data_IF_777205114116
#
_entry.id   IF_777205114116
#
_cell.length_a   1.000
_cell.length_b   1.000
_cell.length_c   1.000
_cell.angle_alpha   90.00
_cell.angle_beta   90.00
_cell.angle_gamma   90.00
#
_symmetry.space_group_name_H-M   'P 1'
#
loop_
_entity.id
_entity.type
_entity.pdbx_description
1 polymer ?
#
# COMPACT_ATOMS: atom_id res chain seq x y z
N UNK A 1 14.76 19.79 -8.80
CA UNK A 1 14.38 19.21 -7.46
C UNK A 1 12.83 20.08 -7.86
N UNK A 2 12.03 19.45 -7.60
CA UNK A 2 10.55 20.32 -8.08
C UNK A 2 10.01 20.54 -6.87
N UNK A 3 9.25 21.00 -6.17
CA UNK A 3 8.06 21.62 -5.05
C UNK A 3 6.66 20.26 -5.45
N UNK A 4 6.24 19.79 -4.38
CA UNK A 4 5.26 19.10 -4.65
C UNK A 4 4.17 19.73 -4.78
N UNK A 5 2.89 19.65 -5.22
CA UNK A 5 2.06 20.29 -5.23
C UNK A 5 0.96 19.09 -5.41
N UNK A 6 -0.17 19.48 -4.61
CA UNK A 6 -1.91 18.39 -4.10
C UNK A 6 -2.15 18.05 -5.94
N UNK A 7 -2.05 18.68 -6.76
CA UNK A 7 -2.36 18.07 -8.14
C UNK A 7 -1.35 16.82 -8.72
N UNK A 8 -0.28 17.22 -8.43
CA UNK A 8 0.73 16.32 -8.56
C UNK A 8 0.89 14.76 -7.96
N UNK A 9 0.63 15.01 -6.60
CA UNK A 9 0.55 14.07 -5.75
C UNK A 9 -0.78 13.22 -5.99
N UNK A 10 -1.68 13.53 -6.54
CA UNK A 10 -3.27 13.05 -6.90
C UNK A 10 -2.65 12.45 -7.92
N UNK A 11 -2.39 12.64 -9.35
CA UNK A 11 -1.14 12.16 -10.58
C UNK A 11 -0.44 11.31 -10.11
N UNK A 12 0.48 11.01 -9.27
CA UNK A 12 1.38 10.04 -8.78
C UNK A 12 0.11 9.22 -8.47
N UNK A 13 -0.67 9.11 -7.48
CA UNK A 13 -1.10 8.06 -6.56
C UNK A 13 -2.26 7.30 -7.58
N UNK A 14 -2.75 8.11 -8.79
CA UNK A 14 -3.31 7.54 -10.36
C UNK A 14 -2.23 6.92 -11.05
N UNK A 15 -1.16 6.95 -11.08
CA UNK A 15 -0.62 6.23 -12.30
C UNK A 15 -0.10 5.56 -11.24
N UNK A 16 0.44 5.11 -10.05
CA UNK A 16 0.72 4.01 -9.37
C UNK A 16 -0.18 2.95 -8.99
N UNK A 17 -1.55 3.15 -9.64
CA UNK A 17 -2.28 2.05 -10.01
C UNK A 17 -2.47 1.02 -10.59
N UNK A 18 -1.39 1.69 -12.16
CA UNK A 18 -1.12 0.82 -12.74
C UNK A 18 0.80 -0.42 -12.32
N UNK A 19 1.18 0.37 -11.52
CA UNK A 19 2.61 -0.21 -11.20
C UNK A 19 1.93 -1.43 -9.97
N UNK A 20 0.81 -1.18 -8.80
CA UNK A 20 0.41 -1.79 -8.48
C UNK A 20 -0.33 -2.78 -8.69
N UNK A 21 -1.10 -3.00 -10.07
CA UNK A 21 -1.62 -4.07 -10.40
C UNK A 21 -0.39 -5.10 -10.79
N UNK A 22 0.46 -4.60 -11.48
CA UNK A 22 2.01 -5.13 -11.96
C UNK A 22 2.49 -6.03 -10.73
N UNK A 23 2.64 -5.44 -9.65
CA UNK A 23 3.03 -5.56 -8.47
C UNK A 23 2.71 -7.39 -7.74
N UNK A 24 1.18 -6.80 -7.37
CA UNK A 24 0.62 -8.31 -7.39
C UNK A 24 0.43 -9.06 -8.56
N UNK A 25 0.67 -9.12 -9.62
CA UNK A 25 0.42 -10.33 -10.23
C UNK A 25 2.51 -10.88 -9.90
N UNK A 26 3.08 -9.87 -9.25
CA UNK A 26 4.82 -10.82 -9.49
C UNK A 26 4.25 -11.19 -7.96
N UNK A 27 3.48 -10.78 -6.92
CA UNK A 27 3.98 -10.98 -5.28
C UNK A 27 2.89 -12.52 -5.46
N UNK A 28 1.42 -12.36 -6.54
CA UNK A 28 0.67 -13.47 -6.80
C UNK A 28 1.65 -15.06 -6.82
N UNK A 29 2.34 -14.33 -8.42
CA UNK A 29 3.21 -15.55 -8.79
C UNK A 29 4.52 -16.07 -7.99
N UNK A 30 4.70 -15.08 -7.23
CA UNK A 30 5.67 -15.76 -6.01
C UNK A 30 5.01 -16.47 -5.55
N UNK A 31 4.25 -16.20 -4.78
CA UNK A 31 3.63 -17.22 -3.54
C UNK A 31 2.48 -18.50 -4.30
N UNK A 32 2.31 -18.37 -5.28
CA UNK A 32 2.37 -19.68 -5.80
C UNK A 32 3.16 -20.68 -6.32
N UNK A 33 4.35 -20.25 -6.86
CA UNK A 33 5.41 -20.96 -6.73
C UNK A 33 6.34 -21.67 -4.90
N UNK A 34 6.14 -20.66 -4.47
CA UNK A 34 6.60 -21.09 -3.48
C UNK A 34 5.76 -22.21 -2.66
N UNK A 35 4.42 -21.84 -2.99
CA UNK A 35 3.32 -23.06 -2.51
C UNK A 35 3.77 -24.64 -3.15
N UNK A 36 3.56 -24.41 -4.64
CA UNK A 36 4.14 -25.73 -5.22
C UNK A 36 5.87 -26.14 -4.86
N UNK A 37 6.49 -25.34 -4.52
CA UNK A 37 7.53 -26.21 -3.50
C UNK A 37 7.33 -26.66 -2.73
N UNK A 38 6.61 -26.25 -1.58
CA UNK A 38 6.45 -26.50 -0.34
C UNK A 38 5.73 -27.92 -0.71
N UNK A 39 4.73 -27.88 -1.46
CA UNK A 39 3.90 -28.84 -1.85
C UNK A 39 4.34 -30.35 -1.99
N UNK A 40 5.87 -29.99 -2.80
CA UNK A 40 6.56 -30.96 -3.81
C UNK A 40 7.25 -31.55 -2.39
N UNK A 41 7.68 -31.13 -1.90
CA UNK A 41 8.63 -31.30 -0.57
C UNK A 41 7.73 -32.52 0.60
N UNK A 42 6.66 -32.29 0.78
CA UNK A 42 6.01 -33.68 1.40
C UNK A 42 6.58 -34.06 2.60
N UNK A 43 6.59 -32.60 3.22
CA UNK A 43 7.05 -32.01 4.54
C UNK A 43 5.90 -31.25 5.19
N UNK A 44 5.40 -32.18 6.32
CA UNK A 44 3.99 -32.04 6.90
C UNK A 44 4.52 -30.55 7.75
N UNK A 45 5.66 -30.01 8.38
CA UNK A 45 6.23 -28.87 8.83
C UNK A 45 5.91 -27.82 7.99
N UNK A 46 5.54 -28.19 6.85
CA UNK A 46 5.01 -26.82 5.75
C UNK A 46 3.62 -26.61 5.71
N UNK A 47 2.55 -27.69 6.09
CA UNK A 47 1.76 -27.21 6.19
C UNK A 47 1.16 -25.85 6.74
N UNK A 48 1.54 -25.56 8.30
CA UNK A 48 0.79 -23.35 8.46
C UNK A 48 1.94 -22.85 7.75
N UNK A 49 2.59 -22.53 6.95
CA UNK A 49 2.74 -22.15 6.04
C UNK A 49 2.58 -21.95 3.98
N UNK A 50 2.04 -22.98 3.95
CA UNK A 50 1.43 -23.55 2.91
C UNK A 50 0.08 -22.47 3.09
N UNK A 51 -0.91 -22.70 3.90
CA UNK A 51 -1.87 -22.19 4.33
C UNK A 51 -1.93 -21.04 4.97
N UNK A 52 -1.00 -20.24 5.05
CA UNK A 52 -0.59 -18.66 5.22
C UNK A 52 -0.79 -17.77 4.30
N UNK A 53 0.23 -18.70 2.57
CA UNK A 53 0.34 -18.40 1.48
C UNK A 53 -0.64 -18.12 0.84
N UNK A 54 -1.44 -19.58 0.94
CA UNK A 54 -2.94 -19.49 0.66
C UNK A 54 -3.84 -18.07 0.71
N UNK A 55 -4.46 -17.66 2.16
CA UNK A 55 -5.02 -16.85 2.38
C UNK A 55 -4.29 -15.69 2.07
N UNK A 56 -2.96 -15.34 2.13
CA UNK A 56 -2.75 -14.11 1.38
C UNK A 56 -3.01 -14.26 -0.35
N UNK A 57 -2.69 -14.76 -0.56
CA UNK A 57 -3.14 -15.41 -2.25
C UNK A 57 -4.30 -14.51 -2.95
N UNK A 58 -5.22 -15.13 -1.68
CA UNK A 58 -7.11 -14.83 -1.44
C UNK A 58 -6.90 -13.24 -1.41
N UNK A 59 -6.06 -12.68 -0.73
CA UNK A 59 -6.09 -11.67 -0.55
C UNK A 59 -5.19 -10.18 -1.45
N UNK A 60 -4.41 -10.59 -2.28
CA UNK A 60 -4.08 -10.17 -3.14
C UNK A 60 -4.99 -9.41 -4.04
N UNK A 61 -5.95 -9.92 -4.46
CA UNK A 61 -6.71 -9.82 -5.57
C UNK A 61 -7.38 -8.59 -5.32
N UNK A 62 -7.98 -8.34 -3.72
CA UNK A 62 -8.98 -7.39 -3.40
C UNK A 62 -8.15 -6.26 -2.95
N UNK A 63 -7.15 -6.09 -2.45
CA UNK A 63 -6.19 -5.01 -2.24
C UNK A 63 -6.23 -3.80 -2.78
N UNK A 64 -6.85 -2.28 -2.53
CA UNK A 64 -7.43 -1.16 -2.95
C UNK A 64 -5.81 -0.63 -3.55
N UNK A 65 -5.35 -0.14 -4.75
CA UNK A 65 -4.94 0.69 -4.94
C UNK A 65 -4.40 2.11 -4.30
N UNK A 66 -5.32 2.61 -4.41
CA UNK A 66 -5.10 3.86 -3.75
C UNK A 66 -4.78 4.28 -2.17
N UNK A 67 -5.75 3.72 -0.83
CA UNK A 67 -5.09 2.98 0.01
C UNK A 67 -3.59 3.15 0.28
N UNK A 68 -3.09 1.71 -0.90
CA UNK A 68 -2.10 1.38 -0.76
C UNK A 68 -1.08 2.18 -1.51
N UNK A 69 -0.91 2.98 -2.10
CA UNK A 69 0.04 4.03 -2.85
C UNK A 69 -0.06 5.28 -1.71
N UNK A 70 -1.12 5.79 -0.68
CA UNK A 70 -1.00 6.31 0.12
C UNK A 70 0.43 5.90 1.47
N UNK A 71 -0.16 4.90 1.31
CA UNK A 71 0.50 3.95 2.60
C UNK A 71 1.73 3.74 2.03
N UNK A 72 2.36 3.40 1.59
CA UNK A 72 3.57 3.31 0.44
C UNK A 72 4.10 4.97 0.38
N UNK A 73 3.81 6.03 -0.26
CA UNK A 73 4.12 7.61 -0.39
C UNK A 73 4.49 7.92 1.31
N UNK A 74 3.62 7.67 1.90
CA UNK A 74 4.20 7.96 3.74
C UNK A 74 5.57 7.13 4.20
N UNK A 75 5.31 5.98 3.90
CA UNK A 75 5.79 4.88 4.56
C UNK A 75 7.51 5.29 4.97
N UNK A 76 8.15 5.78 6.31
CA UNK A 76 9.45 5.96 6.36
C UNK A 76 9.87 4.83 6.99
N UNK A 77 9.41 3.43 6.82
CA UNK A 77 10.07 2.16 7.82
C UNK A 77 10.87 1.56 6.94
N UNK A 78 11.71 0.93 7.03
CA UNK A 78 12.39 -0.11 6.41
C UNK A 78 11.88 -1.65 6.06
N UNK A 79 12.31 -2.51 5.37
CA UNK A 79 11.79 -3.60 5.11
C UNK A 79 11.97 -4.38 5.91
N UNK A 80 13.37 -4.51 6.79
CA UNK A 80 13.49 -5.38 7.77
C UNK A 80 12.49 -4.91 8.97
N UNK A 81 12.25 -3.86 9.39
CA UNK A 81 10.86 -3.56 10.26
C UNK A 81 9.36 -3.75 10.20
N UNK A 82 9.26 -3.84 8.55
CA UNK A 82 8.01 -4.04 8.66
C UNK A 82 7.83 -5.17 8.81
N UNK A 83 8.80 -6.52 7.51
CA UNK A 83 8.63 -7.84 7.47
C UNK A 83 8.86 -8.44 8.70
N UNK A 84 9.59 -7.85 9.13
CA UNK A 84 10.10 -8.92 11.07
C UNK A 84 8.81 -8.61 11.55
N UNK A 85 7.90 -8.05 11.49
CA UNK A 85 6.69 -7.74 12.66
C UNK A 85 5.48 -7.91 12.32
N UNK A 86 5.19 -8.96 11.18
CA UNK A 86 4.27 -9.76 10.14
C UNK A 86 3.39 -11.03 11.07
N UNK A 87 4.54 -11.11 12.58
CA UNK A 87 3.42 -12.55 13.46
C UNK A 87 1.99 -11.71 13.81
N UNK A 88 1.21 -12.45 13.90
CA UNK A 88 0.02 -12.13 14.65
C UNK A 88 -1.01 -10.74 13.34
N UNK A 89 -0.72 -10.61 12.55
CA UNK A 89 -1.30 -9.54 11.25
C UNK A 89 -2.36 -9.93 10.61
N UNK A 90 -3.32 -9.21 10.34
CA UNK A 90 -4.27 -9.46 9.45
C UNK A 90 -3.72 -10.13 8.06
N UNK A 91 -4.41 -10.75 7.32
CA UNK A 91 -3.49 -11.55 6.02
C UNK A 91 -3.25 -10.05 5.03
N UNK A 92 -4.17 -9.41 5.00
CA UNK A 92 -4.27 -8.07 4.15
C UNK A 92 -3.08 -6.96 4.73
N UNK A 93 -2.94 -6.98 6.40
CA UNK A 93 -1.81 -6.02 6.45
C UNK A 93 -0.51 -6.53 6.08
N UNK A 94 -0.30 -8.21 6.17
CA UNK A 94 0.85 -8.87 5.58
C UNK A 94 1.25 -8.37 4.12
N UNK A 95 0.05 -8.91 3.06
CA UNK A 95 0.15 -8.47 2.25
C UNK A 95 0.47 -7.32 1.53
N UNK A 96 -0.12 -6.35 2.26
CA UNK A 96 0.58 -4.80 2.44
C UNK A 96 1.72 -4.42 2.46
N UNK A 97 2.38 -4.79 3.44
CA UNK A 97 3.62 -4.35 3.70
C UNK A 97 4.56 -5.30 2.51
N UNK A 98 4.08 -6.30 2.25
CA UNK A 98 4.86 -7.32 1.38
C UNK A 98 5.06 -6.38 -0.25
N UNK A 99 3.64 -5.90 -0.67
CA UNK A 99 3.50 -5.20 -2.01
C UNK A 99 4.37 -3.89 -1.92
N UNK A 100 4.87 -3.30 -0.80
CA UNK A 100 5.67 -1.93 -0.64
C UNK A 100 6.82 -2.28 -1.40
N UNK A 101 7.31 -3.29 -0.71
CA UNK A 101 8.99 -3.74 -1.24
C UNK A 101 8.62 -4.66 -2.28
N UNK A 102 7.24 -4.91 -3.72
CA UNK A 102 7.61 -5.68 -4.89
C UNK A 102 8.88 -5.07 -5.33
N UNK A 103 9.60 -5.27 -6.34
CA UNK A 103 10.90 -4.41 -7.00
C UNK A 103 10.42 -3.22 -7.57
N UNK A 104 9.43 -3.71 -8.66
CA UNK A 104 8.67 -3.24 -9.32
C UNK A 104 7.62 -1.63 -8.70
N UNK A 105 7.69 -1.66 -7.67
CA UNK A 105 6.49 -1.05 -7.23
C UNK A 105 7.47 0.34 -6.37
N UNK A 106 8.57 -0.90 -5.61
CA UNK A 106 9.50 0.07 -4.83
C UNK A 106 10.36 0.87 -5.11
N UNK A 107 11.00 0.89 -6.72
CA UNK A 107 11.27 1.88 -7.89
C UNK A 107 10.80 2.43 -8.06
N UNK A 108 9.33 2.80 -8.18
CA UNK A 108 8.51 3.94 -8.67
C UNK A 108 8.40 4.84 -7.47
N UNK A 109 8.19 4.32 -5.88
CA UNK A 109 8.63 4.77 -5.09
C UNK A 109 9.59 5.61 -4.96
N UNK A 110 10.66 5.48 -5.07
CA UNK A 110 12.10 6.00 -4.67
C UNK A 110 12.53 6.72 -6.20
N UNK A 111 11.99 6.78 -7.26
CA UNK A 111 12.18 7.65 -8.40
C UNK A 111 11.39 8.91 -7.77
N UNK A 112 10.40 8.52 -7.10
CA UNK A 112 9.05 9.84 -6.46
C UNK A 112 10.08 10.48 -5.46
N UNK A 113 10.41 9.57 -4.58
CA UNK A 113 11.73 10.60 -3.05
C UNK A 113 12.80 11.52 -3.82
N UNK A 114 13.47 10.86 -4.61
CA UNK A 114 14.45 11.37 -5.89
C UNK A 114 13.68 12.84 -5.97
N UNK A 115 12.84 12.76 -6.44
CA UNK A 115 12.18 13.79 -7.48
C UNK A 115 11.80 14.93 -6.29
N UNK A 116 11.23 14.70 -5.44
CA UNK A 116 10.43 15.21 -4.20
C UNK A 116 11.77 15.16 -2.42
N UNK A 117 12.58 15.65 -2.66
CA UNK A 117 13.70 15.45 -1.31
C UNK A 117 12.26 15.52 0.38
N UNK A 118 11.88 16.39 0.35
CA UNK A 118 10.61 17.10 1.28
C UNK A 118 9.57 16.55 1.23
N UNK A 119 9.64 15.30 0.87
CA UNK A 119 8.18 13.90 0.66
C UNK A 119 7.75 13.59 1.78
N UNK A 120 8.62 13.61 2.92
CA UNK A 120 8.16 13.06 4.22
C UNK A 120 7.26 14.29 5.10
N UNK A 121 7.21 15.61 4.78
CA UNK A 121 6.74 16.61 5.25
C UNK A 121 5.69 16.56 4.11
N UNK A 122 5.66 17.10 3.52
CA UNK A 122 4.45 17.23 2.22
C UNK A 122 3.27 16.17 1.81
N UNK A 123 3.79 14.96 2.08
CA UNK A 123 3.06 13.84 1.23
C UNK A 123 2.15 14.07 2.56
N UNK A 124 2.30 13.63 3.80
CA UNK A 124 1.29 13.69 4.87
C UNK A 124 0.35 14.83 4.98
N UNK A 125 0.75 16.32 4.75
CA UNK A 125 0.30 16.95 4.67
C UNK A 125 -1.05 17.40 3.73
N UNK A 126 -0.83 16.67 2.43
CA UNK A 126 -1.69 17.08 1.15
C UNK A 126 -2.28 15.70 1.58
N UNK A 127 -2.04 14.73 2.31
CA UNK A 127 -3.43 13.70 2.32
C UNK A 127 -3.96 13.80 3.58
N UNK A 128 -3.59 15.01 4.53
CA UNK A 128 -4.50 15.34 5.78
C UNK A 128 -5.17 16.32 4.86
N UNK A 129 -4.60 16.68 4.25
CA UNK A 129 -6.20 17.70 3.29
C UNK A 129 -7.26 17.49 2.65
N UNK A 130 -6.94 16.41 1.74
CA UNK A 130 -7.66 15.45 1.12
C UNK A 130 -8.82 15.27 1.76
N UNK A 131 -8.46 14.45 2.61
CA UNK A 131 -9.59 13.94 3.79
C UNK A 131 -10.24 14.84 4.36
N UNK A 132 -10.08 16.25 4.90
CA UNK A 132 -10.62 17.34 5.58
C UNK A 132 -11.51 17.71 4.06
N UNK A 133 -11.47 17.80 3.15
CA UNK A 133 -11.98 18.29 1.73
C UNK A 133 -13.13 17.61 1.55
N UNK A 134 -12.61 16.03 1.99
CA UNK A 134 -13.38 15.09 1.25
C UNK A 134 -14.80 15.06 2.45
N UNK A 135 -14.12 15.20 3.96
CA UNK A 135 -15.21 15.27 4.71
C UNK A 135 -15.74 16.77 4.68
N UNK A 136 -15.82 17.49 4.82
CA UNK A 136 -16.49 19.06 4.49
C UNK A 136 -17.70 18.70 3.13
N UNK A 137 -16.99 17.91 2.28
CA UNK A 137 -18.30 17.67 0.86
C UNK A 137 -18.99 16.35 1.17
N UNK A 138 -18.43 15.90 1.95
CA UNK A 138 -19.65 14.78 2.50
C UNK A 138 -20.71 15.42 3.54
N UNK A 139 -19.89 16.34 4.14
CA UNK A 139 -21.23 17.01 5.15
C UNK A 139 -22.22 18.21 4.26
N UNK A 140 -21.66 18.64 3.52
CA UNK A 140 -22.29 19.66 2.72
C UNK A 140 -23.85 18.78 1.69
N UNK A 141 -23.20 17.55 1.25
CA UNK A 141 -23.83 16.31 0.43
C UNK A 141 -25.42 15.92 1.26
N UNK A 142 -24.38 16.22 2.74
CA UNK A 142 -25.78 15.55 3.64
C UNK A 142 -26.42 16.24 4.26
N UNK A 143 -26.69 17.22 4.20
CA UNK A 143 -27.75 18.20 4.60
C UNK A 143 -27.87 18.84 5.72
N UNK A 144 -26.35 18.37 6.53
CA UNK A 144 -26.23 18.75 7.93
C UNK A 144 -25.35 19.92 7.70
N UNK A 145 -25.96 21.53 7.91
CA UNK A 145 -25.49 22.76 8.00
C UNK A 145 -24.84 22.45 9.25
N UNK A 146 -23.32 22.90 10.03
CA UNK A 146 -22.70 23.21 10.43
C UNK A 146 -22.82 24.60 10.89
N UNK A 147 -23.90 24.69 11.82
CA UNK A 147 -24.13 25.46 12.54
C UNK A 147 -22.47 26.11 13.92
N UNK A 148 -22.31 26.70 13.41
CA UNK A 148 -20.47 27.69 13.87
C UNK A 148 -21.53 28.34 14.81
N UNK A 149 -21.20 28.06 15.85
CA UNK A 149 -21.08 28.80 16.98
C UNK A 149 -20.43 29.48 17.04
N UNK A 150 -19.91 31.25 17.07
CA UNK A 150 -18.88 32.30 17.18
C UNK A 150 -18.54 32.36 18.15
#
# INVERSE_FOLDING_TARGET
MSALDPKKLNEKIVSLRKVIKKAKVHLFRHHSRAILKLKNSKNDANLPKIERLEEELNVIKNIKPDPLSKIALVNTKTKDELLTNLKGKTPEERVEAKLLFVPVFEKEIDKFREQYPKWYQEVPFFLQRFGMIAKERKVKASGKDVIVHN
#
